data_IF_491934671188
#
_entry.id   IF_491934671188
#
_cell.length_a   1.000
_cell.length_b   1.000
_cell.length_c   1.000
_cell.angle_alpha   90.00
_cell.angle_beta   90.00
_cell.angle_gamma   90.00
#
_symmetry.space_group_name_H-M   'P 1'
#
loop_
_entity.id
_entity.type
_entity.pdbx_description
1 polymer ?
#
# COMPACT_ATOMS: atom_id res chain seq x y z
N UNK A 1 27.31 34.71 -33.79
CA UNK A 1 26.56 36.09 -33.17
C UNK A 1 24.98 35.69 -33.04
N UNK A 2 24.72 35.88 -31.94
CA UNK A 2 25.05 35.86 -30.36
C UNK A 2 24.11 34.75 -30.02
N UNK A 3 24.34 34.09 -28.67
CA UNK A 3 23.41 33.23 -27.62
C UNK A 3 22.96 34.21 -27.07
N UNK A 4 21.64 33.76 -26.40
CA UNK A 4 20.83 34.10 -25.46
C UNK A 4 20.94 33.34 -24.26
N UNK A 5 21.58 33.22 -23.11
CA UNK A 5 21.54 32.76 -21.73
C UNK A 5 20.27 33.00 -21.00
N UNK A 6 20.12 32.73 -19.59
CA UNK A 6 19.04 32.07 -18.48
C UNK A 6 19.11 33.00 -18.05
N UNK A 7 17.55 33.31 -17.26
CA UNK A 7 17.50 33.88 -15.31
C UNK A 7 17.04 32.63 -15.02
N UNK A 8 16.95 32.78 -13.39
CA UNK A 8 17.05 32.06 -12.68
C UNK A 8 16.28 33.43 -11.70
N UNK A 9 14.67 32.56 -11.29
CA UNK A 9 14.11 32.93 -9.91
C UNK A 9 14.31 31.71 -8.74
N UNK A 10 15.71 32.09 -8.17
CA UNK A 10 15.40 30.75 -6.80
C UNK A 10 14.19 31.22 -5.85
N UNK A 11 13.70 30.22 -5.72
CA UNK A 11 12.80 30.01 -4.09
C UNK A 11 13.38 28.55 -3.22
N UNK A 12 13.97 29.00 -2.36
CA UNK A 12 14.78 28.04 -1.48
C UNK A 12 13.84 27.69 -0.68
N UNK A 13 13.92 26.83 0.07
CA UNK A 13 12.48 25.55 0.56
C UNK A 13 12.42 26.91 1.73
N UNK A 14 10.88 26.62 1.76
CA UNK A 14 9.96 26.90 3.23
C UNK A 14 9.97 25.74 4.09
N UNK A 15 10.72 26.08 4.96
CA UNK A 15 11.18 25.22 6.31
C UNK A 15 10.16 24.14 7.01
N UNK A 16 10.70 23.28 7.28
CA UNK A 16 9.58 22.10 8.08
C UNK A 16 10.43 22.90 9.56
N UNK A 17 9.11 23.06 10.03
CA UNK A 17 9.37 23.64 11.38
C UNK A 17 9.78 22.64 12.61
N UNK A 18 11.31 22.50 12.62
CA UNK A 18 11.78 22.02 14.46
C UNK A 18 10.73 22.40 15.42
N UNK A 19 10.20 21.78 15.80
CA UNK A 19 9.15 21.97 16.64
C UNK A 19 10.72 21.58 17.88
N UNK A 20 10.83 22.50 18.92
CA UNK A 20 11.78 22.27 20.13
C UNK A 20 11.26 20.65 20.97
N UNK A 21 12.72 20.34 20.77
CA UNK A 21 12.70 19.13 21.82
C UNK A 21 12.83 19.90 23.01
N UNK A 22 11.74 19.48 23.67
CA UNK A 22 11.84 19.64 25.31
C UNK A 22 11.73 17.97 25.74
N UNK A 23 13.07 17.80 26.49
CA UNK A 23 13.18 16.69 27.26
C UNK A 23 12.16 16.74 28.17
N UNK A 24 11.31 15.58 27.97
CA UNK A 24 10.97 15.10 29.10
C UNK A 24 10.77 13.58 29.17
N UNK A 25 11.55 12.95 30.00
CA UNK A 25 11.23 11.76 30.50
C UNK A 25 9.80 10.88 30.96
N UNK A 26 9.02 10.73 30.11
CA UNK A 26 7.62 10.06 30.96
C UNK A 26 7.21 9.26 30.11
N UNK A 27 6.54 8.18 31.12
CA UNK A 27 6.71 6.57 30.66
C UNK A 27 5.58 6.53 29.50
N UNK A 28 5.50 5.99 28.33
CA UNK A 28 4.73 6.14 26.77
C UNK A 28 3.94 5.60 27.21
N UNK A 29 2.38 6.01 27.22
CA UNK A 29 1.36 6.70 26.20
C UNK A 29 1.37 7.70 25.50
N UNK A 30 1.16 7.36 24.18
CA UNK A 30 0.86 8.45 23.25
C UNK A 30 0.02 8.84 23.38
N UNK A 31 -0.53 9.68 23.99
CA UNK A 31 -1.74 10.33 24.57
C UNK A 31 -2.03 10.83 23.38
N UNK A 32 -3.04 10.66 23.26
CA UNK A 32 -3.76 10.89 21.62
C UNK A 32 -4.16 12.59 21.84
N UNK A 33 -3.79 13.70 21.13
CA UNK A 33 -4.47 14.84 22.35
C UNK A 33 -6.13 14.94 21.47
N UNK A 34 -7.00 15.51 22.94
CA UNK A 34 -8.16 15.71 22.64
C UNK A 34 -8.65 16.08 21.20
N UNK A 35 -8.38 16.73 20.25
CA UNK A 35 -7.99 17.33 19.04
C UNK A 35 -8.18 16.34 18.34
N UNK A 36 -7.64 15.60 18.43
CA UNK A 36 -7.38 14.10 17.25
C UNK A 36 -8.02 12.91 17.55
N UNK A 37 -8.61 13.19 18.93
CA UNK A 37 -9.52 11.95 19.57
C UNK A 37 -11.11 12.79 18.49
N UNK A 38 -11.19 13.76 18.92
CA UNK A 38 -12.57 14.72 18.66
C UNK A 38 -12.91 13.97 16.73
N UNK A 39 -11.65 14.64 16.17
CA UNK A 39 -11.93 14.17 15.35
C UNK A 39 -11.85 13.03 14.35
N UNK A 40 -11.28 11.95 15.21
CA UNK A 40 -11.30 10.58 15.29
C UNK A 40 -12.83 9.77 15.37
N UNK A 41 -13.55 10.31 16.18
CA UNK A 41 -14.73 10.27 16.65
C UNK A 41 -15.64 10.95 14.81
N UNK A 42 -15.26 12.04 14.57
CA UNK A 42 -15.96 12.24 13.38
C UNK A 42 -15.86 12.01 12.06
N UNK A 43 -14.28 11.39 11.65
CA UNK A 43 -14.28 10.20 10.52
C UNK A 43 -15.26 9.27 11.15
N UNK A 44 -14.84 8.88 11.91
CA UNK A 44 -15.48 7.40 12.24
C UNK A 44 -17.26 7.72 12.30
N UNK A 45 -17.82 8.72 12.37
CA UNK A 45 -19.21 8.69 12.58
C UNK A 45 -19.63 9.07 11.10
N UNK A 46 -18.83 9.98 10.23
CA UNK A 46 -18.72 9.85 8.84
C UNK A 46 -18.62 8.76 8.01
N UNK A 47 -17.93 8.16 8.62
CA UNK A 47 -17.42 6.53 7.87
C UNK A 47 -18.47 5.65 7.78
N UNK A 48 -19.22 5.74 8.85
CA UNK A 48 -20.16 4.73 9.55
C UNK A 48 -21.08 5.25 8.67
N UNK A 49 -21.51 6.59 8.71
CA UNK A 49 -22.65 6.67 8.00
C UNK A 49 -22.19 6.63 6.34
N UNK A 50 -21.40 6.88 5.88
CA UNK A 50 -21.22 6.44 4.45
C UNK A 50 -21.11 4.55 3.89
N UNK A 51 -20.51 3.88 5.25
CA UNK A 51 -20.61 2.08 4.98
C UNK A 51 -22.07 2.04 5.20
N UNK A 52 -22.60 2.78 6.17
CA UNK A 52 -24.40 2.58 6.36
C UNK A 52 -25.36 2.46 5.33
N UNK A 53 -24.89 4.01 4.47
CA UNK A 53 -26.04 4.41 3.71
C UNK A 53 -25.54 3.84 2.32
N UNK A 54 -23.83 3.50 1.73
CA UNK A 54 -23.84 3.16 0.59
C UNK A 54 -23.78 1.83 0.07
N UNK A 55 -23.53 0.71 1.33
CA UNK A 55 -23.70 -0.63 1.09
C UNK A 55 -24.60 -1.02 2.16
N UNK A 56 -24.49 -2.95 1.74
CA UNK A 56 -25.16 -4.00 2.59
C UNK A 56 -23.99 -4.56 3.09
N UNK A 57 -23.16 -4.02 4.61
CA UNK A 57 -22.47 -4.39 5.39
C UNK A 57 -23.18 -5.45 6.18
N UNK A 58 -22.44 -6.79 6.29
CA UNK A 58 -22.81 -8.14 7.19
C UNK A 58 -21.04 -8.08 7.83
N UNK A 59 -21.21 -7.78 9.11
CA UNK A 59 -20.08 -7.79 10.00
C UNK A 59 -20.35 -9.21 11.30
N UNK A 60 -19.35 -10.22 10.80
CA UNK A 60 -19.19 -11.38 12.14
C UNK A 60 -18.27 -11.02 12.61
N UNK A 61 -17.88 -11.98 14.08
CA UNK A 61 -16.74 -11.83 15.17
C UNK A 61 -16.66 -10.64 15.91
N UNK A 62 -17.76 -9.83 15.48
CA UNK A 62 -17.16 -8.58 16.53
C UNK A 62 -16.56 -8.53 17.96
N UNK A 63 -17.21 -9.90 18.43
CA UNK A 63 -16.59 -10.05 19.80
C UNK A 63 -14.44 -9.76 19.97
N UNK A 64 -13.87 -10.37 18.52
CA UNK A 64 -12.53 -10.02 18.63
C UNK A 64 -12.44 -8.98 18.97
N UNK A 65 -12.92 -7.73 18.24
CA UNK A 65 -12.50 -6.57 18.39
C UNK A 65 -12.31 -6.12 19.80
N UNK A 66 -12.56 -6.67 21.03
CA UNK A 66 -12.41 -6.13 22.18
C UNK A 66 -11.11 -6.85 22.70
N UNK A 67 -10.42 -8.09 22.32
CA UNK A 67 -9.12 -8.77 22.74
C UNK A 67 -8.02 -7.82 23.00
N UNK A 68 -7.33 -8.74 24.57
CA UNK A 68 -6.77 -7.79 25.47
C UNK A 68 -5.38 -7.75 25.42
N UNK A 69 -5.06 -6.68 25.57
CA UNK A 69 -3.51 -6.45 25.63
C UNK A 69 -3.08 -5.92 24.33
N UNK A 70 -1.88 -6.09 23.78
CA UNK A 70 -1.70 -5.73 22.86
C UNK A 70 -1.97 -6.28 21.19
N UNK A 71 -2.57 -5.44 20.33
CA UNK A 71 -3.39 -6.63 19.07
C UNK A 71 -3.08 -5.87 17.84
N UNK A 72 -3.12 -6.73 17.25
CA UNK A 72 -2.53 -6.40 15.58
C UNK A 72 -3.85 -7.17 14.74
N UNK A 73 -4.73 -5.86 14.15
CA UNK A 73 -5.40 -5.85 13.11
C UNK A 73 -5.00 -6.36 12.19
N UNK A 74 -4.98 -7.44 11.12
CA UNK A 74 -4.45 -7.97 9.83
C UNK A 74 -5.86 -8.13 8.93
N UNK A 75 -5.73 -7.64 7.85
CA UNK A 75 -6.74 -7.54 6.89
C UNK A 75 -6.03 -7.89 5.56
N UNK A 76 -7.04 -8.19 4.36
CA UNK A 76 -6.84 -8.10 2.98
C UNK A 76 -6.83 -7.25 2.23
N UNK A 77 -6.03 -6.58 1.60
CA UNK A 77 -6.61 -5.37 1.14
C UNK A 77 -6.82 -5.12 -0.68
N UNK A 78 -8.20 -4.88 -0.88
CA UNK A 78 -8.26 -5.05 -2.53
C UNK A 78 -8.65 -3.27 -2.48
N UNK A 79 -9.34 -2.02 -1.99
CA UNK A 79 -9.98 -1.02 -2.45
C UNK A 79 -9.33 -0.25 -1.42
N UNK A 80 -9.47 0.72 -1.65
CA UNK A 80 -9.12 2.07 -0.56
C UNK A 80 -10.74 1.85 0.49
N UNK A 81 -12.11 1.54 0.20
CA UNK A 81 -12.49 1.10 1.05
C UNK A 81 -12.18 0.31 2.02
N UNK A 82 -11.44 -0.66 2.06
CA UNK A 82 -10.95 -1.41 3.63
C UNK A 82 -10.47 -0.80 4.29
N UNK A 83 -9.34 0.43 4.14
CA UNK A 83 -9.11 1.41 4.96
C UNK A 83 -10.14 1.88 5.92
N UNK A 84 -11.27 2.50 5.15
CA UNK A 84 -12.50 3.14 5.29
C UNK A 84 -13.17 1.38 6.61
N UNK A 85 -13.37 0.74 6.45
CA UNK A 85 -14.08 -0.33 7.02
C UNK A 85 -13.07 -0.20 8.37
N UNK A 86 -11.55 -0.21 8.12
CA UNK A 86 -10.80 -0.37 9.50
C UNK A 86 -11.05 0.92 10.55
N UNK A 87 -11.01 2.08 9.80
CA UNK A 87 -11.13 3.30 10.22
C UNK A 87 -12.45 3.35 11.18
N UNK A 88 -13.60 3.01 10.50
CA UNK A 88 -14.98 2.97 11.41
C UNK A 88 -15.13 1.90 12.09
N UNK A 89 -14.71 1.04 11.86
CA UNK A 89 -14.79 -0.43 12.81
C UNK A 89 -13.84 -0.72 13.97
N UNK A 90 -12.79 -0.83 13.56
CA UNK A 90 -11.96 -0.62 14.91
C UNK A 90 -11.89 0.06 16.12
N UNK A 91 -11.68 -0.56 17.26
CA UNK A 91 -11.10 0.40 18.73
C UNK A 91 -10.98 1.89 18.09
N UNK A 92 -11.37 2.97 18.71
CA UNK A 92 -10.32 4.24 18.73
C UNK A 92 -9.29 4.37 18.76
N UNK A 93 -8.35 3.47 19.56
CA UNK A 93 -7.48 3.87 20.33
C UNK A 93 -6.64 3.05 19.34
N UNK A 94 -6.52 2.62 17.85
CA UNK A 94 -6.60 1.70 17.25
C UNK A 94 -5.54 2.61 16.30
N UNK A 95 -4.22 2.45 16.11
CA UNK A 95 -3.62 2.92 15.39
C UNK A 95 -3.29 2.57 13.77
N UNK A 96 -3.19 3.49 13.01
CA UNK A 96 -3.38 2.44 11.35
C UNK A 96 -2.34 2.99 10.59
N UNK A 97 -1.39 2.13 10.06
CA UNK A 97 -0.48 2.31 9.13
C UNK A 97 -1.24 2.54 7.56
N UNK A 98 -0.38 4.11 7.44
CA UNK A 98 -0.92 4.59 5.83
C UNK A 98 0.62 4.43 4.98
N UNK A 99 0.20 4.85 3.92
CA UNK A 99 1.43 5.44 2.39
C UNK A 99 2.37 6.54 2.81
N UNK A 100 3.37 6.36 3.02
CA UNK A 100 4.71 7.44 3.27
C UNK A 100 5.32 7.80 2.10
N UNK A 101 5.11 7.09 1.29
CA UNK A 101 6.20 7.15 -0.03
C UNK A 101 5.40 7.83 -0.93
N UNK A 102 3.95 8.26 -1.00
CA UNK A 102 3.22 9.30 -2.04
C UNK A 102 2.26 10.22 -1.02
N UNK A 103 1.96 11.17 -1.26
CA UNK A 103 0.66 12.37 -0.99
C UNK A 103 -0.80 11.44 -1.13
N UNK A 104 -1.52 10.74 -0.55
CA UNK A 104 -2.65 10.92 -0.75
C UNK A 104 -3.40 11.80 -1.35
N UNK A 105 -4.55 11.57 -1.94
CA UNK A 105 -5.14 12.45 -2.78
C UNK A 105 -6.57 13.08 -1.09
N UNK A 106 -7.46 14.18 -1.79
CA UNK A 106 -8.19 14.18 -1.32
C UNK A 106 -9.28 13.52 -1.86
N UNK A 107 -10.53 12.87 -0.58
CA UNK A 107 -10.32 13.18 1.12
C UNK A 107 -9.45 12.28 1.87
N UNK A 108 -8.59 11.45 1.39
CA UNK A 108 -7.70 10.75 1.82
C UNK A 108 -6.68 11.64 2.59
N UNK A 109 -6.48 12.42 2.51
CA UNK A 109 -5.09 12.90 2.56
C UNK A 109 -5.74 13.59 4.82
N UNK A 110 -7.34 14.14 4.29
CA UNK A 110 -7.62 14.75 5.54
C UNK A 110 -7.55 13.57 6.76
N UNK A 111 -7.63 12.46 6.44
CA UNK A 111 -8.01 11.28 7.64
C UNK A 111 -5.81 10.96 7.49
N UNK A 112 -5.41 11.15 6.60
CA UNK A 112 -4.04 10.90 7.34
C UNK A 112 -3.32 11.92 7.92
N UNK A 113 -3.59 13.56 7.77
CA UNK A 113 -2.97 14.32 8.86
C UNK A 113 -3.84 14.34 9.97
N UNK A 114 -4.83 14.26 10.25
CA UNK A 114 -5.22 13.98 11.94
C UNK A 114 -6.39 12.81 12.12
N UNK A 115 -5.72 11.97 11.71
CA UNK A 115 -6.23 10.59 12.57
C UNK A 115 -4.83 9.84 12.72
N UNK A 116 -3.75 10.28 12.63
CA UNK A 116 -2.94 10.12 13.53
C UNK A 116 -1.82 8.81 12.93
N UNK A 117 -1.80 8.37 11.74
CA UNK A 117 -1.23 7.40 10.82
C UNK A 117 0.46 7.33 11.46
N UNK A 118 0.62 6.40 11.47
CA UNK A 118 2.10 5.77 11.36
C UNK A 118 2.09 5.81 9.57
N UNK A 119 3.19 7.00 9.06
CA UNK A 119 3.29 6.63 7.73
C UNK A 119 4.33 6.09 7.35
N UNK A 120 4.47 5.22 6.60
CA UNK A 120 5.43 3.99 6.29
C UNK A 120 6.11 4.31 5.06
N UNK A 121 7.78 4.74 4.45
CA UNK A 121 7.89 4.94 3.28
C UNK A 121 8.30 3.30 2.99
N UNK A 122 7.95 2.91 2.04
CA UNK A 122 7.60 1.15 0.96
C UNK A 122 9.41 1.61 0.27
N UNK A 123 9.85 0.09 0.57
CA UNK A 123 10.63 0.07 -0.48
C UNK A 123 12.23 0.98 0.45
N UNK A 124 11.99 1.43 1.60
CA UNK A 124 13.52 1.78 2.50
C UNK A 124 13.12 1.53 3.26
N UNK A 125 14.42 1.02 4.28
CA UNK A 125 14.13 0.68 5.98
C UNK A 125 13.30 1.85 6.69
N UNK A 126 12.58 1.93 6.85
CA UNK A 126 11.77 3.18 7.67
C UNK A 126 11.81 2.51 8.95
N UNK A 127 13.16 2.67 9.74
CA UNK A 127 13.31 2.14 11.40
C UNK A 127 12.59 3.50 12.20
N UNK A 128 12.30 4.36 11.30
CA UNK A 128 11.25 5.43 12.47
C UNK A 128 9.74 4.95 12.53
N UNK A 129 9.18 4.81 11.73
CA UNK A 129 7.94 4.25 11.32
C UNK A 129 7.53 2.91 11.98
N UNK A 130 9.06 1.45 12.04
CA UNK A 130 9.21 0.48 12.25
C UNK A 130 8.93 1.12 14.28
N UNK A 131 9.74 1.83 14.56
CA UNK A 131 10.00 1.73 15.89
C UNK A 131 8.59 2.48 16.36
N UNK A 132 8.31 3.41 15.92
CA UNK A 132 6.72 3.97 16.17
C UNK A 132 5.80 2.59 16.78
N UNK A 133 5.32 1.61 15.78
CA UNK A 133 4.63 0.52 15.84
C UNK A 133 5.28 -0.34 16.82
N UNK A 134 6.44 -0.37 17.09
CA UNK A 134 6.96 -0.86 18.17
C UNK A 134 6.99 -0.73 19.47
N UNK A 135 6.84 0.63 19.99
CA UNK A 135 6.58 1.37 21.17
C UNK A 135 5.06 1.49 21.60
N UNK A 136 4.08 1.70 19.94
CA UNK A 136 2.81 1.55 20.23
C UNK A 136 2.37 0.17 20.76
N UNK A 137 3.12 -1.15 19.89
CA UNK A 137 2.34 -2.50 20.97
C UNK A 137 2.92 -2.29 22.47
N UNK A 138 4.33 -1.84 22.51
CA UNK A 138 4.66 -2.46 24.05
C UNK A 138 4.55 -0.93 25.21
N UNK A 139 3.62 -0.74 24.53
CA UNK A 139 2.58 0.53 25.59
C UNK A 139 1.41 -0.04 25.93
N UNK A 140 1.47 -1.34 25.34
CA UNK A 140 -0.24 -2.27 24.91
C UNK A 140 -1.19 -1.73 23.97
N UNK A 141 -1.08 -0.74 23.21
CA UNK A 141 -1.67 -0.27 22.34
C UNK A 141 -1.85 -1.32 21.27
N UNK A 142 -2.74 -0.80 20.15
CA UNK A 142 -3.26 -1.34 19.14
C UNK A 142 -2.70 -0.92 17.60
N UNK A 143 -2.86 -1.85 16.67
CA UNK A 143 -2.60 -1.69 15.14
C UNK A 143 -3.64 -2.28 14.16
N UNK A 144 -3.95 -1.33 13.10
CA UNK A 144 -3.94 -1.65 12.00
C UNK A 144 -3.32 -1.92 10.98
N UNK A 145 -3.21 -2.81 9.99
CA UNK A 145 -2.54 -3.25 9.04
C UNK A 145 -2.46 -3.92 7.79
N UNK A 146 -2.22 -4.05 6.65
CA UNK A 146 -2.40 -5.18 5.45
C UNK A 146 -1.63 -5.66 5.54
N UNK A 147 -1.15 -7.04 5.79
CA UNK A 147 0.08 -7.88 5.49
C UNK A 147 0.24 -7.82 3.88
N UNK A 148 -0.53 -7.88 2.69
CA UNK A 148 -0.06 -7.72 1.77
C UNK A 148 0.70 -6.31 0.97
N UNK A 149 0.82 -5.27 2.15
CA UNK A 149 2.08 -4.19 1.90
C UNK A 149 1.34 -3.02 0.88
N UNK A 150 -0.36 -3.46 0.58
CA UNK A 150 -1.26 -2.16 -0.07
C UNK A 150 -1.02 -2.35 -1.74
N UNK A 151 -0.95 -3.70 -2.30
CA UNK A 151 -1.04 -3.95 -3.65
C UNK A 151 -2.30 -4.77 -3.92
N UNK A 152 -3.18 -3.78 -4.44
CA UNK A 152 -4.45 -4.32 -4.60
C UNK A 152 -4.88 -5.92 -5.54
N UNK A 153 -3.89 -5.97 -6.94
CA UNK A 153 -4.03 -6.94 -7.43
C UNK A 153 -2.55 -7.82 -8.02
N UNK A 154 -2.71 -8.63 -6.74
CA UNK A 154 -2.12 -9.47 -5.83
C UNK A 154 -2.08 -10.84 -5.86
N UNK A 155 -1.65 -11.94 -5.85
CA UNK A 155 -1.68 -13.64 -5.08
C UNK A 155 -2.06 -13.02 -3.89
N UNK A 156 -2.87 -14.09 -2.94
CA UNK A 156 -2.77 -13.59 -1.52
C UNK A 156 -1.76 -14.28 -0.96
N UNK A 157 -0.84 -14.73 -1.36
CA UNK A 157 0.60 -15.63 -1.16
C UNK A 157 1.58 -14.78 -0.99
N UNK A 158 1.11 -13.28 -1.66
CA UNK A 158 2.85 -12.63 -1.65
C UNK A 158 2.55 -11.55 -0.67
N UNK A 159 2.70 -11.93 0.48
CA UNK A 159 2.55 -11.59 1.92
C UNK A 159 4.08 -10.98 2.40
N UNK A 160 4.02 -9.82 3.42
CA UNK A 160 4.69 -9.03 3.79
C UNK A 160 5.39 -9.94 5.87
N UNK A 161 6.40 -9.89 5.77
CA UNK A 161 6.67 -10.92 7.23
C UNK A 161 6.75 -9.64 8.48
N UNK A 162 5.97 -8.23 8.39
CA UNK A 162 6.14 -7.24 9.42
C UNK A 162 4.94 -7.38 9.94
N UNK A 163 3.92 -7.58 10.23
CA UNK A 163 2.68 -8.00 10.98
C UNK A 163 3.74 -8.98 12.10
N UNK A 164 3.73 -10.22 11.47
CA UNK A 164 4.33 -11.68 12.34
C UNK A 164 5.45 -10.86 13.13
N UNK A 165 6.39 -10.33 12.19
CA UNK A 165 7.64 -9.46 12.95
C UNK A 165 7.51 -9.21 13.91
N UNK A 166 6.07 -7.63 14.03
CA UNK A 166 5.83 -6.98 15.09
C UNK A 166 5.33 -7.92 16.35
N UNK A 167 4.71 -8.78 16.03
CA UNK A 167 3.87 -9.70 17.32
C UNK A 167 5.05 -10.62 17.69
N UNK A 168 5.88 -11.32 16.96
CA UNK A 168 7.26 -11.58 17.73
C UNK A 168 7.95 -10.90 18.50
N UNK A 169 8.06 -9.87 18.42
CA UNK A 169 9.19 -8.55 19.09
C UNK A 169 8.04 -8.06 19.95
N UNK A 170 6.78 -8.32 20.20
CA UNK A 170 6.59 -7.19 21.35
C UNK A 170 5.07 -8.32 21.72
N UNK A 171 5.32 -9.65 21.71
CA UNK A 171 4.15 -10.19 22.14
C UNK A 171 2.95 -9.82 22.15
N UNK A 172 2.12 -9.16 20.78
CA UNK A 172 1.08 -8.38 19.98
C UNK A 172 0.36 -10.26 19.75
N UNK A 173 -0.88 -9.83 20.19
CA UNK A 173 -2.19 -10.81 19.37
C UNK A 173 -2.06 -10.68 18.06
N UNK A 174 -2.23 -11.38 17.29
CA UNK A 174 -3.06 -11.35 15.54
C UNK A 174 -4.42 -11.19 15.62
N UNK A 175 -5.04 -10.59 15.19
CA UNK A 175 -6.70 -10.95 14.81
C UNK A 175 -6.59 -10.59 13.33
N UNK A 176 -6.61 -11.84 12.88
CA UNK A 176 -6.88 -12.02 11.32
C UNK A 176 -8.53 -11.27 10.98
N UNK A 177 -8.75 -10.56 9.82
CA UNK A 177 -10.22 -10.03 9.52
C UNK A 177 -10.04 -10.15 7.67
N UNK A 178 -10.73 -11.06 7.41
CA UNK A 178 -11.69 -10.81 5.90
C UNK A 178 -12.54 -10.07 5.34
N UNK A 179 -11.87 -8.80 4.42
CA UNK A 179 -13.02 -8.37 3.48
C UNK A 179 -13.49 -8.99 2.20
N UNK A 180 -14.83 -8.58 2.32
CA UNK A 180 -15.60 -9.01 0.89
C UNK A 180 -16.06 -8.11 0.13
N UNK A 181 -15.80 -7.81 -1.19
CA UNK A 181 -17.27 -7.54 -1.59
C UNK A 181 -16.63 -5.90 -2.00
N UNK A 182 -15.13 -5.33 -1.51
CA UNK A 182 -14.98 -4.27 -1.58
C UNK A 182 -13.98 -3.76 -2.55
N UNK A 183 -13.44 -5.22 -3.68
CA UNK A 183 -13.04 -4.69 -5.14
C UNK A 183 -14.14 -3.81 -5.97
N UNK A 184 -13.78 -3.13 -7.01
CA UNK A 184 -14.30 -1.54 -7.67
C UNK A 184 -15.39 -1.32 -7.04
N UNK A 185 -15.38 -1.14 -5.69
CA UNK A 185 -16.83 -0.94 -5.21
C UNK A 185 -17.42 0.68 -5.18
N UNK A 186 -16.32 1.27 -5.32
CA UNK A 186 -16.72 3.25 -5.82
C UNK A 186 -17.39 3.19 -7.04
N UNK A 187 -16.67 2.70 -7.61
CA UNK A 187 -17.63 2.16 -9.37
C UNK A 187 -18.95 1.85 -9.19
N UNK A 188 -18.93 0.87 -8.14
CA UNK A 188 -20.56 0.38 -8.71
C UNK A 188 -21.58 1.30 -7.72
N UNK A 189 -20.74 1.85 -6.41
CA UNK A 189 -21.38 2.57 -6.06
C UNK A 189 -22.16 4.16 -6.92
N UNK A 190 -21.10 4.49 -7.40
CA UNK A 190 -20.97 5.74 -8.53
C UNK A 190 -21.91 5.33 -9.58
N UNK A 191 -22.61 3.82 -9.98
CA UNK A 191 -23.33 3.47 -10.33
C UNK A 191 -24.67 3.57 -10.21
N UNK A 192 -25.04 3.82 -8.73
CA UNK A 192 -26.13 4.05 -7.85
C UNK A 192 -26.51 2.66 -7.61
N UNK A 193 -25.35 1.35 -7.44
CA UNK A 193 -25.37 0.09 -6.90
C UNK A 193 -25.28 -0.18 -5.41
N UNK A 194 -26.22 -1.02 -5.00
CA UNK A 194 -26.21 -0.94 -3.67
C UNK A 194 -25.34 -2.09 -3.06
N UNK A 195 -24.15 -2.22 -3.33
CA UNK A 195 -23.20 -3.52 -3.14
C UNK A 195 -23.24 -4.17 -1.84
N UNK A 196 -23.15 -5.30 -1.88
CA UNK A 196 -22.79 -6.62 -0.52
C UNK A 196 -21.42 -6.22 -0.10
N UNK A 197 -20.73 -6.09 1.47
CA UNK A 197 -20.05 -5.90 2.07
C UNK A 197 -19.97 -7.29 3.18
N UNK A 198 -18.58 -7.69 2.76
CA UNK A 198 -19.12 -8.77 4.44
C UNK A 198 -17.55 -8.27 4.80
N UNK A 199 -17.08 -8.54 6.27
CA UNK A 199 -16.61 -8.38 6.95
C UNK A 199 -16.48 -9.40 8.36
N UNK A 200 -15.46 -10.87 7.85
CA UNK A 200 -15.49 -11.44 9.10
C UNK A 200 -14.53 -11.73 9.55
N UNK A 201 -14.31 -11.08 11.55
CA UNK A 201 -13.31 -10.75 11.97
C UNK A 201 -13.08 -12.22 12.62
N UNK A 202 -11.95 -13.31 12.65
CA UNK A 202 -11.68 -14.46 13.03
C UNK A 202 -10.79 -14.27 14.60
N UNK A 203 -10.26 -15.17 14.86
CA UNK A 203 -10.17 -15.71 16.37
C UNK A 203 -8.99 -14.98 16.33
N UNK A 204 -8.86 -14.34 17.94
CA UNK A 204 -7.39 -13.61 17.92
C UNK A 204 -6.09 -14.86 18.26
N UNK A 205 -5.12 -14.89 17.40
CA UNK A 205 -4.16 -15.93 17.11
C UNK A 205 -2.86 -15.56 18.38
N UNK A 206 -2.34 -16.49 18.91
CA UNK A 206 -1.27 -16.19 19.92
C UNK A 206 -0.07 -15.15 19.21
N UNK A 207 0.92 -14.96 19.70
CA UNK A 207 2.00 -14.25 19.76
C UNK A 207 2.75 -15.03 18.32
N UNK A 208 3.48 -14.52 17.68
CA UNK A 208 4.17 -15.29 16.52
C UNK A 208 5.38 -15.37 17.53
N UNK A 209 5.83 -17.06 17.24
CA UNK A 209 6.96 -17.71 17.91
C UNK A 209 7.70 -18.22 16.40
N UNK A 210 8.78 -18.07 16.92
CA UNK A 210 10.11 -18.15 15.85
C UNK A 210 11.42 -19.47 16.64
N UNK A 211 11.96 -19.62 15.61
CA UNK A 211 13.35 -20.36 16.26
C UNK A 211 14.48 -19.56 16.79
N UNK A 212 14.78 -20.44 17.94
CA UNK A 212 16.07 -19.26 18.49
C UNK A 212 17.08 -19.15 17.57
N UNK A 213 17.14 -19.91 16.31
CA UNK A 213 18.11 -20.06 15.40
C UNK A 213 18.11 -18.59 14.72
N UNK A 214 18.82 -17.48 14.85
CA UNK A 214 19.15 -16.38 13.79
C UNK A 214 18.64 -16.67 12.93
N UNK A 215 19.34 -17.28 12.19
CA UNK A 215 19.51 -17.74 10.62
C UNK A 215 18.58 -17.98 9.82
N UNK A 216 17.40 -18.53 10.90
CA UNK A 216 15.69 -19.41 10.41
C UNK A 216 14.57 -18.48 10.78
N UNK A 217 15.16 -17.63 11.48
CA UNK A 217 14.17 -16.37 11.99
C UNK A 217 13.34 -15.77 10.56
N UNK A 218 14.43 -15.44 9.43
CA UNK A 218 13.32 -14.49 8.40
C UNK A 218 12.26 -15.58 7.76
N UNK A 219 12.86 -16.69 8.11
CA UNK A 219 12.23 -17.80 6.82
C UNK A 219 10.97 -18.38 7.71
N UNK A 220 10.93 -18.41 9.46
CA UNK A 220 9.96 -18.95 10.22
C UNK A 220 9.00 -17.51 10.39
N UNK A 221 9.22 -16.04 10.29
CA UNK A 221 8.29 -14.95 10.02
C UNK A 221 7.90 -15.17 8.33
N UNK A 222 8.15 -15.11 7.99
CA UNK A 222 7.73 -15.67 6.02
C UNK A 222 6.91 -16.42 6.28
N UNK A 223 7.17 -17.45 6.89
CA UNK A 223 6.00 -18.90 6.49
C UNK A 223 5.10 -18.90 7.96
N UNK A 224 5.09 -17.96 8.92
CA UNK A 224 3.78 -18.08 9.66
C UNK A 224 3.57 -16.48 9.20
N UNK A 225 3.43 -15.77 8.41
CA UNK A 225 3.11 -14.82 7.51
C UNK A 225 2.05 -15.29 6.41
N UNK A 226 2.35 -16.17 6.03
CA UNK A 226 1.82 -17.26 4.62
C UNK A 226 0.53 -17.82 5.59
N UNK A 227 0.66 -18.47 6.68
CA UNK A 227 0.17 -19.08 7.62
C UNK A 227 -1.19 -18.11 8.01
N UNK A 228 -0.78 -16.98 8.25
CA UNK A 228 -1.68 -15.96 8.59
C UNK A 228 -2.39 -15.07 7.71
N UNK A 229 -2.08 -15.47 6.15
CA UNK A 229 -2.88 -15.33 4.97
C UNK A 229 -3.99 -15.88 4.35
N UNK A 230 -3.32 -17.75 4.84
CA UNK A 230 -4.07 -18.09 4.56
C UNK A 230 -5.15 -18.26 5.49
N UNK A 231 -5.41 -17.94 6.80
CA UNK A 231 -6.49 -17.33 7.73
C UNK A 231 -7.26 -16.51 7.42
N UNK A 232 -6.50 -15.30 6.62
CA UNK A 232 -7.60 -14.42 6.19
C UNK A 232 -8.50 -14.51 5.19
N UNK A 233 -7.53 -15.43 4.13
CA UNK A 233 -8.04 -16.22 2.78
C UNK A 233 -9.74 -17.06 3.38
N UNK A 234 -9.55 -17.88 4.31
CA UNK A 234 -10.51 -18.74 4.77
C UNK A 234 -11.69 -17.72 5.29
N UNK A 235 -11.60 -16.64 6.03
CA UNK A 235 -12.35 -15.82 5.97
C UNK A 235 -13.04 -14.90 4.88
N UNK A 236 -12.80 -14.77 3.42
CA UNK A 236 -13.17 -14.29 2.50
C UNK A 236 -14.19 -14.81 1.97
N UNK A 237 -15.29 -14.37 1.72
CA UNK A 237 -16.42 -14.77 0.65
C UNK A 237 -15.74 -15.71 -0.52
N UNK A 238 -16.54 -16.44 -1.36
CA UNK A 238 -15.77 -16.97 -2.46
C UNK A 238 -15.82 -16.29 -3.57
N UNK A 239 -16.52 -15.36 -3.90
CA UNK A 239 -16.40 -14.55 -5.19
C UNK A 239 -15.04 -13.18 -4.79
N UNK A 240 -14.24 -13.39 -3.32
CA UNK A 240 -13.33 -12.40 -3.29
C UNK A 240 -12.47 -13.46 -3.60
N UNK A 241 -12.42 -15.08 -2.84
CA UNK A 241 -11.00 -16.07 -3.14
C UNK A 241 -11.10 -16.13 -4.78
N UNK A 242 -11.84 -16.05 -5.58
CA UNK A 242 -11.78 -16.10 -6.89
C UNK A 242 -11.29 -15.39 -7.67
N UNK A 243 -11.33 -13.73 -7.05
CA UNK A 243 -10.60 -13.02 -7.48
C UNK A 243 -9.06 -12.84 -6.93
N UNK A 244 -8.65 -12.99 -5.94
CA UNK A 244 -7.55 -13.83 -5.53
C UNK A 244 -6.67 -14.69 -6.30
N UNK A 245 -7.51 -16.30 -6.50
CA UNK A 245 -7.04 -16.98 -7.29
C UNK A 245 -7.00 -16.77 -9.04
N UNK A 246 -8.02 -15.61 -9.15
CA UNK A 246 -7.51 -14.98 -10.45
C UNK A 246 -6.65 -14.69 -11.00
N UNK A 247 -6.11 -13.64 -9.86
CA UNK A 247 -4.81 -12.64 -9.94
C UNK A 247 -4.07 -13.43 -9.73
N UNK A 248 -3.47 -15.06 -9.30
CA UNK A 248 -2.09 -15.60 -8.99
C UNK A 248 -1.97 -16.35 -10.19
N UNK A 249 -3.32 -16.40 -10.97
CA UNK A 249 -3.08 -16.91 -12.48
C UNK A 249 -3.21 -15.63 -13.73
N UNK A 250 -2.61 -14.83 -13.79
CA UNK A 250 -2.62 -13.42 -14.56
C UNK A 250 -1.40 -13.70 -15.14
N UNK A 251 -1.04 -14.19 -15.87
CA UNK A 251 0.17 -13.97 -16.87
C UNK A 251 0.75 -12.85 -17.82
N UNK A 252 1.49 -11.73 -18.17
CA UNK A 252 1.70 -10.71 -18.67
C UNK A 252 2.95 -11.15 -19.50
N UNK A 253 2.27 -10.38 -20.86
CA UNK A 253 2.75 -10.33 -22.00
C UNK A 253 2.94 -8.83 -22.91
N UNK A 254 3.98 -8.26 -23.14
CA UNK A 254 3.83 -7.27 -24.01
C UNK A 254 5.47 -7.71 -24.83
N UNK A 255 5.08 -6.30 -25.88
CA UNK A 255 5.57 -6.06 -26.71
C UNK A 255 5.79 -4.81 -27.52
N UNK A 256 7.51 -4.34 -27.92
CA UNK A 256 7.50 -3.04 -28.15
C UNK A 256 7.33 -3.01 -29.94
N UNK A 257 6.47 -2.26 -30.78
CA UNK A 257 6.05 -2.39 -32.33
C UNK A 257 6.08 -0.83 -32.03
N UNK A 258 7.48 -0.78 -34.12
CA UNK A 258 7.19 0.23 -33.95
C UNK A 258 6.58 0.14 -36.01
N UNK A 259 5.94 2.15 -36.08
CA UNK A 259 5.29 1.90 -37.37
C UNK A 259 5.91 3.35 -38.55
N UNK A 260 6.75 2.71 -39.59
CA UNK A 260 5.96 1.36 -40.32
C UNK A 260 6.89 0.04 -39.55
N UNK A 261 6.58 -1.16 -39.63
CA UNK A 261 7.18 -2.56 -39.19
C UNK A 261 8.45 -3.21 -39.68
N UNK A 262 9.58 -1.82 -40.27
CA UNK A 262 10.82 -2.29 -40.67
C UNK A 262 11.88 -1.62 -39.40
N UNK A 263 11.64 -1.82 -38.34
CA UNK A 263 12.18 -1.54 -37.28
C UNK A 263 12.33 -2.49 -35.99
N UNK A 264 13.61 -3.64 -36.34
CA UNK A 264 12.96 -4.81 -35.40
C UNK A 264 12.80 -3.79 -34.06
N UNK A 265 12.16 -4.99 -33.17
CA UNK A 265 12.38 -4.43 -31.63
C UNK A 265 13.43 -5.18 -30.79
N UNK A 266 13.90 -4.47 -29.94
CA UNK A 266 14.74 -5.21 -29.13
C UNK A 266 14.50 -6.48 -28.33
N UNK A 267 15.49 -7.31 -28.51
CA UNK A 267 15.88 -8.56 -27.56
C UNK A 267 15.75 -8.75 -26.33
N UNK A 268 14.46 -7.79 -25.47
CA UNK A 268 14.28 -7.74 -24.20
C UNK A 268 12.73 -8.07 -23.72
N UNK A 269 13.03 -8.77 -22.58
CA UNK A 269 11.48 -8.85 -21.71
C UNK A 269 10.73 -7.99 -21.54
N UNK A 270 9.46 -7.61 -22.07
CA UNK A 270 8.56 -6.68 -21.85
C UNK A 270 7.65 -7.46 -20.85
N UNK A 271 7.06 -8.31 -20.18
CA UNK A 271 6.40 -8.97 -19.42
C UNK A 271 5.95 -8.33 -18.42
N UNK A 272 7.29 -7.70 -17.47
CA UNK A 272 7.21 -7.05 -15.93
C UNK A 272 6.43 -5.52 -16.54
N UNK A 273 7.26 -4.95 -17.66
CA UNK A 273 6.97 -3.55 -18.10
C UNK A 273 5.32 -3.76 -18.17
N UNK A 274 4.54 -5.00 -18.98
CA UNK A 274 3.17 -4.93 -18.96
C UNK A 274 2.73 -5.27 -17.93
N UNK A 275 3.00 -6.13 -16.84
CA UNK A 275 2.46 -6.05 -16.06
C UNK A 275 2.38 -4.87 -14.94
N UNK A 276 3.41 -3.82 -15.00
CA UNK A 276 3.57 -2.62 -14.12
C UNK A 276 2.40 -1.90 -14.39
N UNK A 277 2.34 -1.65 -16.04
CA UNK A 277 1.17 -0.64 -16.82
C UNK A 277 0.01 -1.50 -16.37
N UNK A 278 -0.12 -2.31 -16.18
CA UNK A 278 -1.59 -3.09 -16.50
C UNK A 278 -2.25 -2.63 -14.84
N UNK A 279 -1.29 -2.41 -13.88
CA UNK A 279 -2.13 -2.30 -12.98
C UNK A 279 -2.19 -1.09 -11.87
N UNK A 280 -3.28 -0.21 -12.44
CA UNK A 280 -3.42 0.90 -12.29
C UNK A 280 -3.42 1.67 -10.59
N UNK A 281 -3.09 0.77 -9.37
CA UNK A 281 -2.73 0.71 -8.47
C UNK A 281 -1.27 1.06 -8.03
N UNK A 282 -0.30 0.32 -9.20
CA UNK A 282 0.95 0.70 -8.79
C UNK A 282 1.15 1.57 -9.87
N UNK A 283 0.73 2.08 -11.26
CA UNK A 283 1.30 2.81 -12.59
C UNK A 283 0.47 4.05 -11.84
N UNK A 284 -1.03 4.24 -11.40
CA UNK A 284 -1.30 5.35 -11.24
C UNK A 284 -0.78 6.65 -10.14
N UNK A 285 0.39 6.28 -9.14
CA UNK A 285 0.92 7.02 -8.49
C UNK A 285 1.77 7.91 -9.43
N UNK A 286 2.69 6.95 -10.29
CA UNK A 286 3.50 7.83 -11.22
C UNK A 286 2.66 9.10 -11.87
N UNK A 287 1.69 9.15 -12.42
CA UNK A 287 1.09 10.28 -13.26
C UNK A 287 0.37 10.95 -12.51
N UNK A 288 -0.17 10.29 -11.23
CA UNK A 288 -1.20 11.74 -10.24
C UNK A 288 -0.25 12.11 -9.45
N UNK A 289 0.47 11.52 -8.90
CA UNK A 289 1.39 12.08 -7.60
C UNK A 289 2.93 12.43 -8.05
N UNK A 290 3.42 11.94 -8.75
CA UNK A 290 4.44 12.22 -9.38
C UNK A 290 4.62 13.10 -10.62
N UNK A 291 3.52 13.14 -10.85
CA UNK A 291 3.02 13.95 -12.57
C UNK A 291 3.93 13.64 -13.68
N UNK A 292 5.07 12.51 -14.02
CA UNK A 292 5.36 12.08 -14.81
C UNK A 292 4.74 12.54 -16.05
N UNK A 293 5.76 12.42 -17.28
CA UNK A 293 4.88 12.61 -18.41
C UNK A 293 4.38 11.02 -18.84
N UNK A 294 4.15 9.83 -18.68
CA UNK A 294 3.89 8.79 -18.26
C UNK A 294 2.60 8.20 -19.68
N UNK A 295 1.86 9.62 -20.00
CA UNK A 295 0.43 8.90 -20.61
C UNK A 295 0.75 8.03 -21.95
N UNK A 296 2.00 7.71 -22.40
CA UNK A 296 2.16 6.96 -23.36
C UNK A 296 1.95 5.31 -22.73
N UNK A 297 2.27 5.30 -21.56
CA UNK A 297 2.09 3.60 -20.85
C UNK A 297 0.80 3.87 -20.70
N UNK A 298 -0.45 4.78 -20.45
CA UNK A 298 -1.28 4.66 -19.62
C UNK A 298 -2.50 3.56 -20.89
N UNK A 299 -1.93 4.35 -21.91
CA UNK A 299 -2.96 4.03 -23.49
C UNK A 299 -2.19 3.03 -24.05
N UNK A 300 -1.75 1.85 -24.03
CA UNK A 300 -1.51 0.48 -24.28
C UNK A 300 -2.01 0.09 -25.52
N UNK A 301 -1.15 -0.12 -26.21
CA UNK A 301 -2.09 -0.59 -28.03
C UNK A 301 -2.53 0.64 -28.84
N UNK A 302 -1.82 1.90 -28.42
CA UNK A 302 -1.91 3.16 -29.53
C UNK A 302 -0.07 2.82 -30.00
N UNK A 303 -0.09 3.47 -31.10
CA UNK A 303 0.85 4.42 -31.91
C UNK A 303 0.75 5.48 -31.05
N UNK A 304 2.77 6.05 -30.80
CA UNK A 304 2.85 7.63 -30.36
C UNK A 304 3.75 7.90 -31.09
N UNK A 305 4.73 9.04 -30.62
CA UNK A 305 5.93 9.35 -31.51
C UNK A 305 6.64 8.97 -30.82
N UNK A 306 8.03 8.36 -31.23
CA UNK A 306 8.92 7.68 -30.67
C UNK A 306 9.73 8.50 -29.71
N UNK A 307 9.82 10.12 -29.95
CA UNK A 307 10.17 11.19 -28.90
C UNK A 307 9.67 11.05 -27.55
N UNK A 308 8.19 11.07 -27.86
CA UNK A 308 7.40 11.13 -26.81
C UNK A 308 7.50 9.70 -26.13
N UNK A 309 7.80 8.66 -26.61
CA UNK A 309 7.87 7.49 -25.80
C UNK A 309 9.10 7.36 -24.98
N UNK A 310 10.17 7.88 -25.68
CA UNK A 310 11.45 7.96 -25.05
C UNK A 310 11.36 8.99 -23.70
N UNK A 311 10.96 10.10 -24.40
CA UNK A 311 10.70 10.99 -22.90
C UNK A 311 9.99 10.38 -21.52
N UNK A 312 9.14 9.54 -22.11
CA UNK A 312 8.34 8.87 -20.89
C UNK A 312 8.91 7.54 -20.12
N UNK A 313 10.07 6.91 -21.01
CA UNK A 313 10.58 5.75 -20.28
C UNK A 313 11.94 6.32 -19.67
N UNK A 314 12.49 7.66 -20.18
CA UNK A 314 13.37 8.08 -19.41
C UNK A 314 13.15 8.82 -17.88
N UNK A 315 11.69 9.19 -17.92
CA UNK A 315 10.84 9.64 -16.90
C UNK A 315 10.94 8.75 -15.90
N UNK A 316 10.69 7.37 -15.89
CA UNK A 316 10.36 6.44 -15.62
C UNK A 316 11.79 6.04 -14.79
N UNK A 317 12.73 6.01 -15.56
CA UNK A 317 14.10 5.23 -15.27
C UNK A 317 14.83 6.12 -14.16
N UNK A 318 14.45 7.81 -14.24
CA UNK A 318 14.65 9.05 -13.74
C UNK A 318 14.06 8.67 -12.31
N UNK A 319 12.94 8.30 -12.11
CA UNK A 319 12.05 8.24 -10.61
C UNK A 319 12.44 6.86 -10.29
N UNK A 320 12.85 5.56 -10.55
CA UNK A 320 13.01 4.73 -9.87
C UNK A 320 14.16 4.74 -9.45
N UNK A 321 14.74 5.26 -9.72
CA UNK A 321 16.76 5.51 -9.65
C UNK A 321 17.06 6.30 -8.52
N UNK A 322 16.16 7.44 -8.25
CA UNK A 322 16.42 8.30 -7.35
C UNK A 322 14.94 8.93 -6.47
N UNK A 323 14.42 9.77 -5.19
CA UNK A 323 13.81 10.91 -5.01
C UNK A 323 12.79 9.51 -4.43
N UNK A 324 11.52 10.14 -4.61
CA UNK A 324 10.21 9.51 -3.52
C UNK A 324 10.19 7.92 -4.15
N UNK A 325 10.41 7.99 -5.13
CA UNK A 325 10.48 6.17 -5.97
C UNK A 325 11.01 5.69 -6.26
N UNK A 326 12.58 5.57 -5.63
CA UNK A 326 13.11 4.94 -4.96
C UNK A 326 12.83 3.53 -4.37
N UNK A 327 13.69 2.06 -5.16
CA UNK A 327 13.43 1.03 -4.35
C UNK A 327 11.85 0.85 -4.65
N UNK A 328 10.75 1.29 -4.94
CA UNK A 328 9.11 1.75 -5.71
C UNK A 328 9.06 0.25 -6.50
N UNK A 329 9.95 -0.34 -7.11
CA UNK A 329 9.68 -1.75 -7.95
C UNK A 329 9.82 -2.83 -7.50
N UNK A 330 11.34 -2.75 -6.66
CA UNK A 330 11.57 -3.86 -5.52
C UNK A 330 11.27 -4.19 -4.84
N UNK A 331 10.28 -3.18 -4.16
CA UNK A 331 9.04 -3.59 -3.09
C UNK A 331 8.07 -3.64 -3.25
N UNK A 332 7.42 -3.73 -4.84
CA UNK A 332 5.93 -3.58 -5.25
C UNK A 332 6.00 -4.92 -5.97
N UNK A 333 6.99 -5.69 -7.09
CA UNK A 333 7.04 -6.47 -7.94
C UNK A 333 8.49 -7.35 -7.69
N UNK A 334 9.27 -7.10 -6.79
CA UNK A 334 10.36 -8.00 -6.41
C UNK A 334 11.26 -7.51 -7.13
N UNK A 335 12.76 -8.31 -6.95
CA UNK A 335 13.97 -7.56 -7.16
C UNK A 335 14.27 -7.94 -9.13
N UNK A 336 13.38 -9.22 -9.24
CA UNK A 336 14.03 -9.39 -10.44
C UNK A 336 12.90 -9.06 -11.94
N UNK A 337 11.58 -8.72 -11.26
CA UNK A 337 10.89 -8.01 -12.48
C UNK A 337 11.82 -6.42 -12.22
N UNK A 338 11.96 -5.83 -11.63
CA UNK A 338 12.33 -4.57 -11.24
C UNK A 338 13.52 -4.53 -12.47
N UNK A 339 14.15 -5.40 -12.22
CA UNK A 339 15.46 -5.16 -13.05
C UNK A 339 14.51 -5.31 -14.86
N UNK A 340 14.10 -6.33 -14.82
CA UNK A 340 13.58 -6.47 -16.33
C UNK A 340 12.72 -5.27 -16.70
N UNK A 341 12.23 -4.46 -15.63
CA UNK A 341 11.48 -3.36 -16.35
C UNK A 341 12.16 -2.36 -16.25
N UNK A 342 13.24 -2.27 -15.65
CA UNK A 342 14.41 -1.69 -15.84
C UNK A 342 15.36 -1.32 -17.54
N UNK A 343 15.59 -2.88 -17.65
CA UNK A 343 16.11 -2.96 -18.85
C UNK A 343 15.20 -2.74 -20.04
N UNK A 344 13.88 -3.22 -20.14
CA UNK A 344 12.86 -2.82 -20.65
C UNK A 344 12.40 -1.16 -20.94
N UNK A 345 12.74 -0.35 -20.25
CA UNK A 345 12.59 1.32 -20.38
C UNK A 345 14.05 1.46 -20.75
N UNK A 346 15.09 1.03 -20.87
CA UNK A 346 16.42 1.16 -21.56
C UNK A 346 16.09 1.07 -22.62
N UNK A 347 15.73 -0.20 -23.26
CA UNK A 347 15.75 -0.37 -24.55
C UNK A 347 14.67 0.51 -24.96
N UNK A 348 13.73 0.65 -24.59
CA UNK A 348 12.54 1.99 -25.21
C UNK A 348 13.69 3.00 -25.24
N UNK A 349 14.39 3.63 -24.11
CA UNK A 349 14.63 4.94 -24.47
C UNK A 349 15.84 4.73 -25.38
N UNK A 350 16.88 3.73 -26.11
CA UNK A 350 17.49 3.13 -26.59
C UNK A 350 16.90 3.19 -28.38
N UNK A 351 15.83 3.16 -28.37
CA UNK A 351 15.07 3.10 -29.41
C UNK A 351 14.74 4.76 -29.73
#
# INVERSE_FOLDING_TARGET
MQSPLVSVAQVGPRGYHKGRSTRSHHKGHIMIDRRTRIIRRIFRLLGWLVVRTLTRTTITGREHLNTAGPVIFASNHTSTFDALLVITLLPTDTTFIGPGDFRLLWPANLVVKYAGLILMKRGSVDREGLKRMLDTLKGGGRLALFPDGGTWEKPIWDVKSGANYLSHATGARIVPMGFGGTYQIWMRILRLQFPRVTVRIGAPLPPTTVSEDRKRRPDDLQDAAVDLMRRIYDLLPPDTQAHYDRQARLEFSGALRFRPDDRPAPDVPFAALAELVSKPNLFSPLYLNARLPVRPFVRAGRYVPAQQMKRAADALLAAFSAGDFAGYLEYRLGETKAAEIRTALAAISAA
#
